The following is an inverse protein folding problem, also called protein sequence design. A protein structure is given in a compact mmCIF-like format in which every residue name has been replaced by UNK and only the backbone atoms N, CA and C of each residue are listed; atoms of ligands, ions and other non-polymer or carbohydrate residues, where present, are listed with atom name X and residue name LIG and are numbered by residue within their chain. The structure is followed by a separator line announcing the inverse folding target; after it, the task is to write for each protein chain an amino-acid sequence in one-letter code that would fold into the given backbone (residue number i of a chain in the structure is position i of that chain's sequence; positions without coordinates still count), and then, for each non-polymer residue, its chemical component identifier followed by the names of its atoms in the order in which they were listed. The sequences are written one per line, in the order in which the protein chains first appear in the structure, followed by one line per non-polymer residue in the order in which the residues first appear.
data_IF_944601373588
#
_entry.id   IF_944601373588
#
_cell.length_a   1.000
_cell.length_b   1.000
_cell.length_c   1.000
_cell.angle_alpha   90.00
_cell.angle_beta   90.00
_cell.angle_gamma   90.00
#
_symmetry.space_group_name_H-M   'P 1'
#
loop_
_entity.id
_entity.type
_entity.pdbx_description
1 polymer ?
#
# COMPACT_ATOMS: atom_id res chain seq x y z
N UNK A 1 3.02 15.09 4.22
CA UNK A 1 3.41 13.80 3.95
C UNK A 1 2.65 13.30 2.47
N UNK A 2 1.67 13.86 1.55
CA UNK A 2 1.13 13.65 0.50
C UNK A 2 2.52 14.05 -0.47
N UNK A 3 2.52 15.08 -0.62
CA UNK A 3 3.93 16.19 -1.29
C UNK A 3 5.06 15.52 -1.44
N UNK A 4 5.65 15.32 0.01
CA UNK A 4 7.00 13.85 0.61
C UNK A 4 6.92 13.35 -0.75
N UNK A 5 5.77 12.16 -0.57
CA UNK A 5 5.56 11.07 -1.16
C UNK A 5 5.50 11.24 -2.76
N UNK A 6 5.07 12.04 -3.07
CA UNK A 6 4.67 12.84 -4.63
C UNK A 6 6.14 13.22 -5.12
N UNK A 7 6.94 13.81 -4.24
CA UNK A 7 8.40 13.82 -4.64
C UNK A 7 9.28 12.74 -4.96
N UNK A 8 9.14 11.99 -4.12
CA UNK A 8 9.83 10.98 -3.97
C UNK A 8 9.55 10.18 -5.12
N UNK A 9 8.11 9.92 -5.28
CA UNK A 9 7.54 8.86 -6.08
C UNK A 9 8.43 9.01 -7.42
N UNK A 10 8.07 10.69 -8.00
CA UNK A 10 8.61 11.06 -8.80
C UNK A 10 10.09 10.52 -9.61
N UNK A 11 11.16 11.18 -8.44
CA UNK A 11 12.34 10.64 -8.42
C UNK A 11 12.47 9.27 -8.58
N UNK A 12 12.08 8.33 -8.21
CA UNK A 12 11.64 6.83 -8.43
C UNK A 12 11.41 6.38 -9.35
N UNK A 13 10.50 6.92 -9.69
CA UNK A 13 10.09 6.34 -11.48
C UNK A 13 10.87 6.62 -12.41
N UNK A 14 11.65 7.67 -12.48
CA UNK A 14 12.73 7.68 -13.51
C UNK A 14 13.46 6.34 -13.41
N UNK A 15 13.59 6.02 -11.93
CA UNK A 15 14.77 4.49 -12.03
C UNK A 15 14.38 3.23 -12.21
N UNK A 16 13.11 3.39 -11.91
CA UNK A 16 12.42 2.38 -11.94
C UNK A 16 12.56 1.02 -13.18
N UNK A 17 12.77 -0.22 -13.17
CA UNK A 17 12.48 -0.42 -14.50
C UNK A 17 11.80 -2.13 -13.47
N UNK A 18 11.72 -2.13 -12.76
CA UNK A 18 10.87 -3.60 -12.44
C UNK A 18 9.99 -4.10 -13.07
N UNK A 19 9.46 -5.09 -13.10
CA UNK A 19 8.23 -5.58 -13.60
C UNK A 19 7.10 -5.80 -12.46
N UNK A 20 7.93 -6.03 -11.56
CA UNK A 20 6.66 -6.07 -10.11
C UNK A 20 6.79 -4.35 -9.63
N UNK A 21 5.82 -3.33 -9.81
CA UNK A 21 6.19 -1.82 -9.49
C UNK A 21 6.35 -2.17 -7.74
N UNK A 22 6.05 -3.40 -6.98
CA UNK A 22 6.03 -3.21 -5.54
C UNK A 22 7.33 -3.49 -5.09
N UNK A 23 8.27 -4.00 -5.65
CA UNK A 23 8.97 -5.35 -5.49
C UNK A 23 10.35 -4.61 -5.17
N UNK A 24 11.18 -4.87 -4.13
CA UNK A 24 12.32 -3.93 -3.39
C UNK A 24 13.59 -4.61 -3.91
N UNK A 25 14.28 -3.46 -4.55
CA UNK A 25 15.56 -3.90 -5.36
C UNK A 25 16.39 -4.27 -4.04
N UNK A 26 17.17 -5.24 -4.17
CA UNK A 26 18.47 -6.02 -3.50
C UNK A 26 18.73 -4.17 -2.72
N UNK A 27 19.27 -4.00 -1.67
CA UNK A 27 19.90 -3.10 -0.70
C UNK A 27 19.09 -2.05 -0.46
N UNK A 28 18.17 -2.23 -1.15
CA UNK A 28 16.87 -1.17 -0.66
C UNK A 28 15.97 -1.38 0.59
N UNK A 29 15.94 -0.27 1.53
CA UNK A 29 15.12 -0.47 2.33
C UNK A 29 13.37 -0.14 2.19
N UNK A 30 13.02 0.32 1.31
CA UNK A 30 12.12 1.11 0.76
C UNK A 30 11.79 1.61 -0.67
N UNK A 31 10.71 1.55 -1.27
CA UNK A 31 10.69 2.02 -2.45
C UNK A 31 8.85 2.68 -2.30
N UNK A 32 9.03 3.97 -3.43
CA UNK A 32 7.94 4.65 -3.22
C UNK A 32 7.44 4.81 -5.07
N UNK A 33 5.85 4.99 -5.15
CA UNK A 33 5.31 4.61 -6.31
C UNK A 33 3.70 5.19 -6.46
N UNK A 34 3.85 5.29 -7.93
CA UNK A 34 1.93 5.38 -8.21
C UNK A 34 1.56 4.34 -9.03
N UNK A 35 -0.12 3.44 -8.60
CA UNK A 35 -0.39 2.77 -9.08
C UNK A 35 -2.05 2.84 -9.03
N UNK A 36 -2.36 1.84 -10.13
CA UNK A 36 -3.96 2.02 -10.36
C UNK A 36 -4.16 0.75 -9.65
N UNK A 37 -3.62 -0.08 -9.04
CA UNK A 37 -3.37 -1.03 -8.75
C UNK A 37 -4.43 -2.55 -9.84
N UNK A 38 -4.65 -2.49 -11.12
CA UNK A 38 -5.18 -2.80 -12.22
C UNK A 38 -4.55 -4.22 -12.16
N UNK A 39 -3.22 -4.44 -11.65
CA UNK A 39 -2.44 -5.50 -11.87
C UNK A 39 -2.42 -6.53 -11.15
N UNK A 40 -3.52 -5.92 -10.18
CA UNK A 40 -4.07 -7.12 -9.25
C UNK A 40 -5.55 -7.16 -9.47
N UNK A 41 -6.12 -6.99 -10.84
CA UNK A 41 -7.49 -7.33 -10.69
C UNK A 41 -7.99 -8.73 -10.71
N UNK A 42 -8.53 -9.19 -9.89
CA UNK A 42 -9.21 -10.59 -9.64
C UNK A 42 -7.97 -11.37 -9.66
N UNK A 43 -6.88 -11.25 -9.45
CA UNK A 43 -5.06 -11.52 -9.01
C UNK A 43 -4.88 -11.13 -7.64
N UNK A 44 -5.08 -11.96 -6.66
CA UNK A 44 -4.33 -11.92 -5.53
C UNK A 44 -3.10 -11.74 -5.41
N UNK A 45 -2.35 -10.84 -4.86
CA UNK A 45 -0.94 -10.37 -4.74
C UNK A 45 -0.45 -10.76 -3.30
N UNK A 46 0.30 -11.30 -3.06
CA UNK A 46 0.84 -11.58 -1.75
C UNK A 46 1.97 -11.28 -1.23
N UNK A 47 1.87 -10.17 -0.51
CA UNK A 47 3.33 -9.49 -0.39
C UNK A 47 4.17 -9.59 0.30
N UNK A 48 5.58 -9.93 0.10
CA UNK A 48 6.83 -9.99 1.28
C UNK A 48 7.06 -9.14 2.28
N UNK A 49 6.80 -7.98 1.88
CA UNK A 49 6.53 -6.49 2.01
C UNK A 49 5.71 -5.87 2.77
N UNK A 50 5.99 -4.66 4.16
CA UNK A 50 5.03 -4.12 4.63
C UNK A 50 4.97 -2.85 3.35
N UNK A 51 3.43 -2.56 3.30
CA UNK A 51 3.18 -1.86 2.49
C UNK A 51 2.39 -0.61 2.70
N UNK A 52 2.36 0.80 2.95
CA UNK A 52 1.20 2.01 3.23
C UNK A 52 0.85 2.45 1.61
N UNK A 53 -1.07 2.44 1.13
CA UNK A 53 -1.17 2.70 0.18
C UNK A 53 -2.11 3.97 0.75
N UNK A 54 -1.85 5.01 0.01
CA UNK A 54 -2.29 5.97 -0.21
C UNK A 54 -3.54 6.36 -0.98
N UNK A 55 -5.22 6.56 -0.97
CA UNK A 55 -5.94 6.68 -2.56
C UNK A 55 -6.17 7.71 -2.05
N UNK A 56 -5.58 8.79 -3.62
CA UNK A 56 -6.02 10.16 -3.57
C UNK A 56 -6.62 10.56 -5.10
N UNK A 57 -7.32 9.37 -5.65
CA UNK A 57 -8.02 9.54 -6.64
C UNK A 57 -9.17 8.27 -7.09
N UNK A 58 -10.30 8.74 -7.20
CA UNK A 58 -11.31 7.62 -7.52
C UNK A 58 -11.60 6.44 -6.42
N UNK A 59 -12.45 5.21 -6.54
CA UNK A 59 -13.06 4.32 -6.04
C UNK A 59 -12.78 3.27 -6.31
N UNK A 60 -12.48 2.21 -4.87
CA UNK A 60 -12.35 0.83 -5.53
C UNK A 60 -12.68 0.11 -4.12
N UNK A 61 -12.82 -0.65 -4.65
CA UNK A 61 -13.18 -2.42 -3.56
C UNK A 61 -11.89 -3.24 -3.93
N UNK A 62 -11.29 -3.49 -2.70
CA UNK A 62 -10.25 -4.14 -2.18
C UNK A 62 -10.60 -5.66 -1.33
N UNK A 63 -9.87 -6.49 -1.09
CA UNK A 63 -9.81 -7.26 -0.29
C UNK A 63 -8.72 -7.86 0.17
N UNK A 64 -8.42 -7.62 1.43
CA UNK A 64 -7.64 -7.40 2.23
C UNK A 64 -7.69 -8.80 3.17
N UNK A 65 -6.96 -9.74 2.82
CA UNK A 65 -6.95 -11.07 3.28
C UNK A 65 -8.19 -11.70 2.89
N UNK A 66 -9.48 -11.88 3.49
CA UNK A 66 -10.75 -12.42 3.30
C UNK A 66 -11.69 -11.65 3.36
N UNK A 67 -10.88 -10.07 3.82
CA UNK A 67 -12.39 -9.17 4.12
C UNK A 67 -12.22 -8.04 2.62
N UNK A 68 -13.65 -7.29 2.68
CA UNK A 68 -13.80 -6.20 1.68
C UNK A 68 -13.78 -5.32 2.11
N UNK A 69 -13.12 -4.20 1.75
CA UNK A 69 -13.10 -2.47 2.23
C UNK A 69 -13.38 -2.38 0.41
N UNK A 70 -14.01 -0.60 1.04
CA UNK A 70 -14.13 0.12 -0.31
C UNK A 70 -13.11 1.35 0.31
N UNK A 71 -12.85 1.64 -0.47
CA UNK A 71 -11.31 2.40 -0.70
C UNK A 71 -12.36 4.05 -1.74
N UNK A 72 -11.80 4.96 -1.39
CA UNK A 72 -12.22 6.48 -1.83
C UNK A 72 -11.11 7.31 -1.44
N UNK A 73 -11.06 8.18 -2.27
CA UNK A 73 -10.16 9.48 -1.80
C UNK A 73 -9.56 9.41 -0.25
N UNK A 74 -8.80 9.71 -0.01
CA UNK A 74 -7.75 10.48 1.46
C UNK A 74 -8.36 8.50 1.88
N UNK A 75 -8.26 7.70 1.97
CA UNK A 75 -8.16 6.09 2.33
C UNK A 75 -6.99 5.58 2.40
N UNK A 76 -5.79 5.65 3.57
CA UNK A 76 -5.00 4.73 3.90
C UNK A 76 -4.86 3.23 4.07
N UNK A 77 -4.20 2.67 3.52
CA UNK A 77 -4.39 1.24 3.40
C UNK A 77 -3.31 0.89 4.00
N UNK A 78 -2.92 0.27 5.61
CA UNK A 78 -1.99 -0.32 5.75
C UNK A 78 -2.41 -1.91 5.74
N UNK A 79 -0.62 -2.72 5.26
CA UNK A 79 -1.04 -3.97 5.00
C UNK A 79 0.62 -4.57 5.41
N UNK A 80 0.52 -5.29 6.61
CA UNK A 80 1.53 -6.23 7.02
C UNK A 80 2.52 -6.98 6.24
N UNK A 81 3.62 -7.69 5.93
CA UNK A 81 3.86 -8.75 5.33
C UNK A 81 3.27 -9.89 5.31
N UNK A 82 3.01 -10.68 4.22
CA UNK A 82 2.19 -11.98 3.48
C UNK A 82 0.67 -11.62 4.01
N UNK A 83 0.26 -10.00 3.96
CA UNK A 83 -1.19 -10.33 3.61
C UNK A 83 -1.59 -10.59 1.88
N UNK A 84 -2.89 -10.89 1.37
CA UNK A 84 -3.25 -10.97 0.36
C UNK A 84 -3.95 -9.87 0.30
N UNK A 85 -4.01 -9.01 -0.87
CA UNK A 85 -4.54 -7.81 -1.26
C UNK A 85 -5.24 -8.43 -2.98
N UNK A 86 -6.08 -8.26 -2.81
CA UNK A 86 -6.87 -8.11 -4.54
C UNK A 86 -7.44 -7.19 -5.20
N UNK A 87 -7.73 -6.26 -6.06
CA UNK A 87 -8.29 -5.43 -6.76
C UNK A 87 -9.75 -5.66 -7.06
N UNK A 88 -11.08 -5.96 -5.96
CA UNK A 88 -12.13 -6.39 -6.73
C UNK A 88 -12.86 -5.70 -7.92
N UNK A 89 -12.84 -4.46 -7.48
CA UNK A 89 -13.17 -3.28 -8.60
C UNK A 89 -12.48 -2.25 -8.34
N UNK A 90 -12.96 -1.26 -9.87
CA UNK A 90 -12.34 0.60 -9.30
C UNK A 90 -12.71 1.27 -10.29
N UNK A 91 -13.18 2.55 -10.03
CA UNK A 91 -13.39 3.70 -11.03
C UNK A 91 -12.22 3.97 -11.84
N UNK A 92 -12.24 4.42 -13.27
CA UNK A 92 -11.14 3.97 -14.21
C UNK A 92 -10.14 5.46 -13.81
N UNK A 93 -10.64 6.43 -13.14
CA UNK A 93 -9.68 7.02 -12.50
C UNK A 93 -8.85 6.72 -10.85
N UNK A 94 -9.53 5.81 -10.61
CA UNK A 94 -8.05 5.12 -9.22
C UNK A 94 -7.11 5.20 -9.18
N UNK A 95 -6.44 5.75 -8.16
CA UNK A 95 -5.24 5.97 -7.83
C UNK A 95 -4.84 5.91 -6.71
N UNK A 96 -3.68 5.15 -6.40
CA UNK A 96 -3.27 5.17 -5.09
C UNK A 96 -0.77 5.42 -4.97
N UNK A 97 -0.60 6.12 -4.09
CA UNK A 97 0.40 5.97 -4.15
C UNK A 97 0.79 5.05 -2.78
N UNK A 98 2.18 4.31 -3.07
CA UNK A 98 2.36 3.36 -2.19
C UNK A 98 3.62 4.01 -2.07
N UNK A 99 4.07 3.11 -0.61
CA UNK A 99 5.71 3.20 0.50
C UNK A 99 5.14 1.32 0.43
N UNK A 100 6.55 0.97 -0.44
CA UNK A 100 6.70 -0.98 0.03
C UNK A 100 8.04 -0.89 1.33
N UNK A 101 8.03 -1.21 2.05
CA UNK A 101 9.06 -1.57 3.05
C UNK A 101 9.86 -2.93 3.23
N UNK A 102 10.94 -3.20 2.99
CA UNK A 102 11.90 -4.17 3.40
C UNK A 102 11.23 -4.99 4.48
N UNK A 103 11.15 -6.20 4.49
CA UNK A 103 11.06 -6.93 6.04
C UNK A 103 11.39 -6.60 7.07
N UNK A 104 12.95 -6.59 6.79
CA UNK A 104 13.61 -5.95 7.81
C UNK A 104 13.43 -4.32 8.69
N UNK A 105 13.07 -3.49 7.52
CA UNK A 105 12.57 -2.29 8.35
C UNK A 105 11.14 -2.21 9.11
N UNK A 106 10.22 -2.94 8.27
CA UNK A 106 9.24 -3.56 8.81
C UNK A 106 9.36 -3.77 10.35
N UNK A 107 10.11 -4.95 10.62
CA UNK A 107 10.03 -5.93 11.99
C UNK A 107 10.73 -5.30 13.01
N UNK A 108 12.17 -4.15 12.16
CA UNK A 108 12.16 -2.86 13.30
C UNK A 108 11.45 -1.86 13.56
N UNK A 109 10.50 -1.72 12.92
CA UNK A 109 9.42 -0.36 13.30
C UNK A 109 8.65 -1.44 13.85
N UNK A 110 7.90 -2.63 13.22
CA UNK A 110 6.95 -3.46 14.50
C UNK A 110 7.36 -3.76 16.03
N UNK A 111 8.77 -3.84 16.20
CA UNK A 111 9.25 -4.06 17.32
C UNK A 111 9.30 -2.99 18.71
N UNK A 112 9.04 -1.56 18.27
CA UNK A 112 8.50 -0.28 19.01
C UNK A 112 7.01 -0.54 18.67
N UNK A 113 6.35 -1.36 18.57
CA UNK A 113 5.18 -0.91 18.24
C UNK A 113 4.55 -1.61 19.24
N UNK A 114 3.54 -0.89 20.22
CA UNK A 114 2.59 -1.87 21.35
C UNK A 114 1.58 -3.16 20.77
N UNK A 115 2.12 -4.37 21.35
CA UNK A 115 0.94 -5.50 20.79
C UNK A 115 -0.72 -5.02 20.63
N UNK A 116 -1.15 -4.65 21.43
CA UNK A 116 -2.74 -4.41 20.88
C UNK A 116 -2.66 -3.24 20.30
N UNK A 117 -1.82 -2.54 19.70
CA UNK A 117 -1.85 -1.27 18.80
C UNK A 117 -1.47 -1.92 17.11
N UNK A 118 -0.19 -2.91 17.10
CA UNK A 118 -0.02 -3.86 15.84
C UNK A 118 -1.62 -4.45 15.60
N UNK A 119 -2.30 -5.21 16.80
CA UNK A 119 -3.15 -6.15 16.07
C UNK A 119 -4.60 -4.99 15.75
N UNK A 120 -4.77 -4.12 16.53
CA UNK A 120 -5.25 -2.89 15.88
C UNK A 120 -5.02 -2.97 13.90
N UNK A 121 -3.82 -2.76 13.78
CA UNK A 121 -3.59 -2.51 12.36
C UNK A 121 -4.32 -3.77 11.16
N UNK A 122 -3.53 -4.91 12.18
CA UNK A 122 -3.91 -5.77 11.85
C UNK A 122 -5.45 -6.44 10.92
N UNK A 123 -6.38 -5.73 11.91
CA UNK A 123 -7.53 -5.99 11.91
C UNK A 123 -8.40 -5.05 11.12
N UNK A 124 -7.29 -3.65 11.19
CA UNK A 124 -8.24 -2.55 10.67
C UNK A 124 -7.55 -1.83 9.87
N UNK A 125 -7.48 -2.76 8.47
CA UNK A 125 -6.03 -2.02 7.42
C UNK A 125 -6.48 -0.64 6.56
N UNK A 126 -8.07 -0.83 6.71
CA UNK A 126 -8.13 0.44 5.79
C UNK A 126 -8.93 1.75 6.94
N UNK A 127 -8.17 2.81 6.59
CA UNK A 127 -8.49 4.36 7.45
C UNK A 127 -8.79 5.52 6.55
N UNK A 128 -10.08 6.08 6.73
CA UNK A 128 -10.44 7.09 5.50
C UNK A 128 -10.59 8.42 6.69
N UNK A 129 -9.75 9.43 5.97
CA UNK A 129 -9.71 10.76 6.45
C UNK A 129 -10.78 11.22 6.31
N UNK A 130 -11.86 11.94 6.94
CA UNK A 130 -12.92 12.06 6.84
C UNK A 130 -13.20 14.32 6.38
N UNK A 131 -11.61 14.31 6.66
CA UNK A 131 -11.53 15.77 6.42
C UNK A 131 -11.80 16.01 4.65
N UNK A 132 -12.24 16.72 3.73
CA UNK A 132 -12.54 16.85 2.93
C UNK A 132 -11.83 17.55 1.94
#
# INVERSE_FOLDING_TARGET
MIRYMLMISYIRGQNSRHMNPFEIERGESFIIGDSDLRELLDRPYKSGYGMILFCYKGTANISVDLSRWDIRRNTVIVLIPDTILTLNASSEDFKVQYISFSKVLFDEAVFRLDPPFFRFIKGNPCYTHPAD
#
